data_IF_028995759952
#
_entry.id   IF_028995759952
#
_cell.length_a   1.000
_cell.length_b   1.000
_cell.length_c   1.000
_cell.angle_alpha   90.00
_cell.angle_beta   90.00
_cell.angle_gamma   90.00
#
_symmetry.space_group_name_H-M   'P 1'
#
loop_
_entity.id
_entity.type
_entity.pdbx_description
1 polymer ?
#
# COMPACT_ATOMS: atom_id res chain seq x y z
N UNK A 1 -0.90 -1.44 12.53
CA UNK A 1 -1.72 -2.13 11.58
C UNK A 1 -0.43 -3.05 11.23
N UNK A 2 -0.02 -4.28 11.55
CA UNK A 2 1.10 -5.25 11.59
C UNK A 2 0.81 -6.07 10.45
N UNK A 3 0.53 -6.16 9.20
CA UNK A 3 0.79 -6.55 7.61
C UNK A 3 2.01 -7.17 7.28
N UNK A 4 2.57 -8.02 6.95
CA UNK A 4 3.66 -8.62 6.22
C UNK A 4 3.38 -7.75 5.38
N UNK A 5 4.90 -7.97 4.57
CA UNK A 5 5.18 -7.68 3.09
C UNK A 5 4.59 -9.35 2.56
N UNK A 6 4.18 -9.83 2.75
CA UNK A 6 3.16 -11.01 2.19
C UNK A 6 2.16 -10.79 2.00
N UNK A 7 1.20 -9.91 3.09
CA UNK A 7 0.04 -9.67 3.05
C UNK A 7 -0.48 -8.80 2.21
N UNK A 8 0.92 -7.79 1.66
CA UNK A 8 1.08 -6.73 0.52
C UNK A 8 0.82 -7.60 -0.86
N UNK A 9 1.77 -8.31 -0.91
CA UNK A 9 2.04 -9.31 -2.07
C UNK A 9 0.65 -9.84 -2.36
N UNK A 10 -0.27 -10.56 -1.56
CA UNK A 10 -1.25 -11.50 -1.89
C UNK A 10 -2.46 -10.35 -2.30
N UNK A 11 -2.38 -9.27 -1.40
CA UNK A 11 -3.15 -8.25 -1.88
C UNK A 11 -3.19 -7.95 -3.50
N UNK A 12 -2.08 -7.64 -3.83
CA UNK A 12 -1.81 -6.97 -5.11
C UNK A 12 -2.09 -8.04 -6.30
N UNK A 13 -1.52 -9.39 -5.84
CA UNK A 13 -2.41 -10.66 -6.54
C UNK A 13 -3.59 -10.70 -6.65
N UNK A 14 -4.60 -10.81 -5.55
CA UNK A 14 -5.93 -10.63 -5.45
C UNK A 14 -6.47 -9.52 -6.58
N UNK A 15 -5.99 -8.61 -6.96
CA UNK A 15 -6.17 -7.98 -7.49
C UNK A 15 -5.75 -7.67 -8.58
N UNK A 16 -4.68 -8.51 -9.28
CA UNK A 16 -4.16 -9.00 -10.80
C UNK A 16 -5.53 -9.67 -10.94
N UNK A 17 -5.66 -10.76 -10.10
CA UNK A 17 -7.02 -12.00 -10.64
C UNK A 17 -8.13 -11.54 -10.89
N UNK A 18 -8.95 -10.31 -10.33
CA UNK A 18 -9.62 -9.44 -10.26
C UNK A 18 -10.01 -8.81 -11.16
N UNK A 19 -8.86 -8.07 -12.53
CA UNK A 19 -8.40 -7.79 -13.41
C UNK A 19 -8.89 -6.01 -13.21
N UNK A 20 -8.92 -5.43 -12.05
CA UNK A 20 -9.58 -3.94 -11.59
C UNK A 20 -8.37 -3.16 -12.71
N UNK A 21 -9.33 -2.07 -13.06
CA UNK A 21 -8.16 -0.97 -14.10
C UNK A 21 -7.49 -0.27 -13.29
N UNK A 22 -8.29 0.44 -12.17
CA UNK A 22 -7.66 1.33 -11.22
C UNK A 22 -7.34 0.75 -9.74
N UNK A 23 -6.15 1.12 -9.07
CA UNK A 23 -5.88 0.98 -7.58
C UNK A 23 -5.04 2.17 -6.63
N UNK A 24 -5.87 2.68 -5.92
CA UNK A 24 -5.35 3.72 -4.67
C UNK A 24 -5.07 2.93 -4.10
N UNK A 25 -3.23 3.20 -4.08
CA UNK A 25 -2.65 3.08 -3.01
C UNK A 25 -2.66 3.55 -2.34
N UNK A 26 -2.86 3.53 -0.49
CA UNK A 26 -3.02 4.36 0.12
C UNK A 26 -1.66 3.99 1.27
N UNK A 27 -1.50 4.84 2.00
CA UNK A 27 -0.10 4.99 2.87
C UNK A 27 -0.37 5.18 4.09
N UNK A 28 -0.52 4.57 5.36
CA UNK A 28 -1.10 4.80 6.76
C UNK A 28 -0.14 5.98 7.12
N UNK A 29 -1.07 7.20 7.16
CA UNK A 29 -0.76 8.58 8.35
C UNK A 29 -1.18 8.07 9.70
N UNK A 30 -0.91 8.17 10.43
CA UNK A 30 -1.07 8.08 11.84
C UNK A 30 -1.92 9.36 12.22
N UNK A 31 -2.94 9.26 12.71
CA UNK A 31 -3.00 10.81 13.15
C UNK A 31 -3.73 10.42 14.55
N UNK A 32 -3.25 11.72 15.71
CA UNK A 32 -3.29 11.85 17.25
C UNK A 32 -5.08 11.48 17.38
N UNK A 33 -4.73 10.72 18.39
CA UNK A 33 -5.78 10.12 18.97
C UNK A 33 -6.84 8.92 18.45
N UNK A 34 -5.78 8.24 17.39
CA UNK A 34 -6.24 6.93 17.03
C UNK A 34 -5.44 5.90 17.08
N UNK A 35 -5.43 4.52 17.39
CA UNK A 35 -4.97 3.56 17.96
C UNK A 35 -3.78 3.47 17.03
N UNK A 36 -3.95 3.30 15.93
CA UNK A 36 -2.09 3.25 14.78
C UNK A 36 -1.41 4.91 15.09
N UNK A 37 -1.74 5.99 15.71
CA UNK A 37 -0.38 6.74 16.05
C UNK A 37 -0.10 6.50 17.39
N UNK A 38 -0.98 6.16 18.29
CA UNK A 38 -0.03 5.88 19.62
C UNK A 38 0.68 4.39 19.46
N UNK A 39 0.05 3.17 18.51
CA UNK A 39 1.20 2.14 18.30
C UNK A 39 2.89 2.64 17.27
N UNK A 40 2.45 4.15 16.65
CA UNK A 40 3.48 4.61 15.86
C UNK A 40 3.60 3.99 14.41
N UNK A 41 2.44 3.45 13.94
CA UNK A 41 1.93 2.73 12.83
C UNK A 41 2.40 3.32 11.81
N UNK A 42 3.23 3.67 10.73
CA UNK A 42 3.78 4.39 10.05
C UNK A 42 4.56 3.51 8.49
N UNK A 43 4.50 4.19 7.73
CA UNK A 43 5.29 3.46 6.99
C UNK A 43 6.33 4.89 6.22
N UNK A 44 7.69 4.39 6.41
CA UNK A 44 8.80 4.95 5.84
C UNK A 44 9.09 5.17 4.28
N UNK A 45 9.34 6.78 3.89
CA UNK A 45 9.16 6.66 2.32
C UNK A 45 10.07 5.45 1.43
N UNK A 46 11.30 4.88 1.97
CA UNK A 46 11.86 3.76 1.32
C UNK A 46 11.18 2.60 1.12
N UNK A 47 10.48 2.28 2.43
CA UNK A 47 9.06 0.92 2.13
C UNK A 47 8.30 1.19 1.36
N UNK A 48 7.78 2.55 1.67
CA UNK A 48 6.21 2.86 0.24
C UNK A 48 7.07 3.33 -0.73
N UNK A 49 8.04 3.40 -1.05
CA UNK A 49 8.73 3.49 -2.87
C UNK A 49 8.66 2.07 -3.02
N UNK A 50 8.99 0.73 -2.31
CA UNK A 50 9.52 -0.68 -2.66
C UNK A 50 8.00 -0.89 -2.52
N UNK A 51 7.07 -0.70 -1.96
CA UNK A 51 5.68 -0.65 -2.31
C UNK A 51 5.27 -0.44 -3.30
N UNK A 52 5.65 0.38 -3.85
CA UNK A 52 5.09 1.14 -5.34
C UNK A 52 6.17 0.52 -5.95
N UNK A 53 6.85 0.08 -6.11
CA UNK A 53 7.89 -0.62 -6.92
C UNK A 53 7.05 -2.10 -7.65
N UNK A 54 7.23 -3.11 -6.15
CA UNK A 54 6.23 -4.28 -6.61
C UNK A 54 4.77 -4.15 -7.16
N UNK A 55 4.21 -3.12 -6.60
CA UNK A 55 2.71 -3.25 -7.12
C UNK A 55 2.95 -3.06 -8.57
N UNK A 56 3.87 -2.07 -9.20
CA UNK A 56 4.22 -1.85 -10.57
C UNK A 56 4.67 -2.66 -11.59
N UNK A 57 5.41 -3.19 -10.66
CA UNK A 57 5.75 -4.63 -11.03
C UNK A 57 5.16 -5.96 -11.55
N UNK A 58 3.83 -6.16 -10.75
CA UNK A 58 3.07 -6.98 -10.26
C UNK A 58 1.92 -6.91 -11.54
N UNK A 59 1.52 -5.14 -11.76
CA UNK A 59 0.19 -4.77 -12.36
C UNK A 59 0.81 -3.82 -13.10
N UNK A 60 1.49 -4.27 -14.28
CA UNK A 60 2.46 -3.58 -15.28
C UNK A 60 1.65 -1.83 -16.21
N UNK A 61 0.23 -2.48 -16.15
CA UNK A 61 -0.06 -1.90 -17.36
C UNK A 61 -1.63 -1.75 -16.41
N UNK A 62 -2.37 -1.49 -15.11
CA UNK A 62 -2.61 -1.01 -14.70
C UNK A 62 -2.69 0.63 -14.30
N UNK A 63 -3.38 1.26 -13.83
CA UNK A 63 -3.63 2.50 -13.14
C UNK A 63 -3.47 2.42 -11.53
N UNK A 64 -2.29 3.05 -10.78
CA UNK A 64 -1.82 2.86 -9.34
C UNK A 64 -1.50 4.74 -9.50
N UNK A 65 -2.28 4.57 -8.24
CA UNK A 65 -2.78 5.70 -8.06
C UNK A 65 -2.61 6.40 -6.33
N UNK A 66 -1.58 6.99 -6.51
CA UNK A 66 -0.49 7.41 -5.06
C UNK A 66 -1.45 7.73 -4.03
N UNK A 67 -1.91 7.46 -3.30
CA UNK A 67 -3.07 8.39 -2.40
C UNK A 67 -2.28 8.37 -0.84
N UNK A 68 -2.97 9.23 0.56
CA UNK A 68 -3.19 8.79 1.85
C UNK A 68 -1.64 9.17 2.17
N UNK A 69 -1.33 10.91 2.38
CA UNK A 69 0.04 10.63 2.64
C UNK A 69 1.31 11.40 1.85
N UNK A 70 1.16 12.41 0.93
CA UNK A 70 1.69 13.03 -0.11
C UNK A 70 2.90 13.81 1.12
#
# INVERSE_FOLDING_TARGET
LGESELDRVSMLQTLRELNVDSIPLNFLVPIPGTPLYDEGAGIGAEEALRSIAVARYMLPKKEIRITGGR
#
